data_IF_755405122853
#
_entry.id   IF_755405122853
#
_cell.length_a   1.000
_cell.length_b   1.000
_cell.length_c   1.000
_cell.angle_alpha   90.00
_cell.angle_beta   90.00
_cell.angle_gamma   90.00
#
_symmetry.space_group_name_H-M   'P 1'
#
loop_
_entity.id
_entity.type
_entity.pdbx_description
1 polymer ?
#
# COMPACT_ATOMS: atom_id res chain seq x y z
N UNK A 1 10.62 -8.24 -14.45
CA UNK A 1 9.79 -7.23 -13.98
C UNK A 1 8.36 -6.96 -15.05
N UNK A 2 6.96 -6.77 -14.81
CA UNK A 2 6.38 -6.16 -15.59
C UNK A 2 6.00 -4.83 -15.40
N UNK A 3 5.19 -4.37 -16.27
CA UNK A 3 4.96 -2.92 -16.26
C UNK A 3 4.06 -2.42 -14.84
N UNK A 4 3.40 -3.55 -14.58
CA UNK A 4 2.44 -3.34 -13.32
C UNK A 4 3.83 -3.06 -12.03
N UNK A 5 3.83 -4.05 -11.89
CA UNK A 5 5.77 -4.02 -10.61
C UNK A 5 6.26 -2.98 -10.36
N UNK A 6 6.95 -2.12 -11.51
CA UNK A 6 7.15 -1.27 -11.81
C UNK A 6 7.11 -0.10 -11.33
N UNK A 7 5.64 0.25 -11.34
CA UNK A 7 4.72 1.47 -11.05
C UNK A 7 4.39 1.14 -9.65
N UNK A 8 4.36 0.05 -9.10
CA UNK A 8 3.90 -0.40 -7.56
C UNK A 8 5.47 -0.15 -6.53
N UNK A 9 6.32 -0.74 -7.34
CA UNK A 9 7.76 -0.26 -6.65
C UNK A 9 8.03 1.45 -6.60
N UNK A 10 7.60 1.97 -7.76
CA UNK A 10 7.82 3.54 -7.72
C UNK A 10 7.76 4.09 -6.30
N UNK A 11 5.97 3.67 -6.27
CA UNK A 11 5.05 4.12 -5.41
C UNK A 11 5.47 3.70 -4.00
N UNK A 12 6.23 2.70 -4.07
CA UNK A 12 6.65 2.03 -2.80
C UNK A 12 8.03 3.27 -2.36
N UNK A 13 8.77 3.80 -3.29
CA UNK A 13 9.83 3.83 -2.98
C UNK A 13 9.64 5.57 -2.79
N UNK A 14 8.26 6.09 -3.16
CA UNK A 14 8.30 7.76 -2.92
C UNK A 14 7.29 7.84 -0.79
N UNK A 15 7.07 6.32 -0.92
CA UNK A 15 6.56 6.57 0.53
C UNK A 15 7.53 7.40 1.91
N UNK A 16 8.81 7.76 1.59
CA UNK A 16 10.14 7.85 1.85
C UNK A 16 10.41 9.21 1.43
N UNK A 17 9.30 9.82 0.70
CA UNK A 17 9.26 11.21 0.34
C UNK A 17 9.41 12.64 1.45
N UNK A 18 9.88 13.31 1.33
CA UNK A 18 9.88 14.73 2.18
C UNK A 18 9.24 15.26 2.85
N UNK A 19 8.02 15.21 1.65
CA UNK A 19 7.02 15.65 1.69
C UNK A 19 5.64 14.89 2.16
N UNK A 20 5.09 15.51 3.36
CA UNK A 20 4.20 14.64 3.96
C UNK A 20 2.81 14.08 2.81
N UNK A 21 2.83 15.56 2.22
CA UNK A 21 1.95 15.61 0.93
C UNK A 21 1.54 14.51 0.00
N UNK A 22 2.94 13.94 -0.51
CA UNK A 22 3.43 13.08 -1.76
C UNK A 22 3.44 11.94 -0.93
N UNK A 23 3.58 11.17 0.42
CA UNK A 23 3.14 10.48 1.43
C UNK A 23 1.75 10.35 0.83
N UNK A 24 1.21 11.59 1.30
CA UNK A 24 -0.27 10.82 1.76
C UNK A 24 -0.64 10.54 -0.10
N UNK A 25 -0.53 11.40 -0.91
CA UNK A 25 -0.70 11.01 -2.06
C UNK A 25 -0.60 9.51 -2.66
N UNK A 26 0.55 9.23 -2.25
CA UNK A 26 1.38 8.00 -2.54
C UNK A 26 0.61 6.80 -2.02
N UNK A 27 0.17 6.98 -0.72
CA UNK A 27 -0.49 5.90 0.03
C UNK A 27 -2.01 5.49 -0.96
N UNK A 28 -2.60 6.67 -0.89
CA UNK A 28 -3.87 6.86 -1.87
C UNK A 28 -3.70 6.02 -3.27
N UNK A 29 -2.51 6.27 -3.86
CA UNK A 29 -2.13 5.49 -4.96
C UNK A 29 -2.21 4.06 -4.92
N UNK A 30 -1.45 3.80 -4.24
CA UNK A 30 -1.14 2.73 -4.02
C UNK A 30 -2.73 2.07 -3.63
N UNK A 31 -3.13 2.30 -2.96
CA UNK A 31 -4.73 1.42 -2.54
C UNK A 31 -5.43 1.67 -4.10
N UNK A 32 -5.40 2.58 -4.64
CA UNK A 32 -6.22 2.55 -6.42
C UNK A 32 -5.89 1.61 -6.99
N UNK A 33 -4.18 0.77 -6.85
CA UNK A 33 -3.70 -0.05 -7.73
C UNK A 33 -3.68 -1.35 -7.22
N UNK A 34 -4.77 -1.42 -6.05
CA UNK A 34 -4.75 -2.42 -5.42
C UNK A 34 -3.54 -2.99 -5.27
N UNK A 35 -2.68 -2.87 -4.70
CA UNK A 35 -1.07 -3.15 -4.43
C UNK A 35 -0.68 -3.59 -3.11
N UNK A 36 -1.04 -4.94 -3.02
CA UNK A 36 -1.43 -5.99 -1.50
C UNK A 36 -0.05 -6.50 -1.42
N UNK A 37 1.22 -6.44 -2.60
CA UNK A 37 2.14 -6.14 -2.45
C UNK A 37 3.21 -5.30 -1.18
N UNK A 38 2.59 -3.89 -1.39
CA UNK A 38 2.38 -2.87 -0.89
C UNK A 38 2.82 -3.13 0.72
N UNK A 39 1.73 -3.93 1.27
CA UNK A 39 1.43 -4.50 2.66
C UNK A 39 2.44 -4.00 4.10
N UNK A 40 3.49 -4.93 3.45
CA UNK A 40 4.77 -4.41 4.23
C UNK A 40 4.88 -2.85 4.83
N UNK A 41 5.40 -2.18 2.97
CA UNK A 41 5.83 -0.81 3.13
C UNK A 41 4.78 0.06 4.18
N UNK A 42 3.42 -0.37 3.86
CA UNK A 42 2.25 0.33 4.81
C UNK A 42 2.46 0.33 6.01
N UNK A 43 3.10 -0.83 6.34
CA UNK A 43 3.01 -0.95 8.01
C UNK A 43 4.37 -0.43 9.02
N UNK A 44 5.23 -0.25 7.81
CA UNK A 44 6.46 0.42 7.80
C UNK A 44 6.13 2.08 8.53
N UNK A 45 5.36 2.58 7.71
CA UNK A 45 4.96 4.03 7.49
C UNK A 45 4.26 4.17 8.57
N UNK A 46 3.38 3.10 8.83
CA UNK A 46 2.22 3.56 10.02
C UNK A 46 3.06 3.37 11.31
N UNK A 47 4.19 2.49 11.65
CA UNK A 47 4.57 2.87 12.90
C UNK A 47 5.99 3.62 13.29
N UNK A 48 6.50 4.02 11.83
CA UNK A 48 7.30 4.88 11.67
C UNK A 48 7.26 6.57 11.45
N UNK A 49 6.47 6.91 10.68
CA UNK A 49 5.90 8.08 9.95
C UNK A 49 5.71 8.71 11.24
N UNK A 50 6.47 10.15 11.35
CA UNK A 50 6.40 11.31 11.70
C UNK A 50 5.38 11.73 11.77
N UNK A 51 4.36 11.77 10.54
CA UNK A 51 3.39 12.63 10.60
C UNK A 51 2.16 11.73 10.82
N UNK A 52 1.21 12.02 12.06
CA UNK A 52 0.35 11.37 12.48
C UNK A 52 -1.10 11.20 11.17
N UNK A 53 -1.18 12.28 10.17
CA UNK A 53 -2.17 11.81 9.18
C UNK A 53 -1.74 10.74 8.51
N UNK A 54 -0.42 11.13 8.15
CA UNK A 54 0.41 10.01 7.46
C UNK A 54 -0.15 8.33 7.81
N UNK A 55 0.73 8.33 9.18
CA UNK A 55 0.00 7.04 9.92
C UNK A 55 -1.44 6.53 10.03
N UNK A 56 -2.23 7.43 9.84
CA UNK A 56 -3.64 6.86 9.69
C UNK A 56 -4.01 7.09 8.17
N UNK A 57 -3.76 6.83 7.17
CA UNK A 57 -3.76 7.34 6.19
C UNK A 57 -3.23 5.68 5.58
N UNK A 58 -1.84 5.18 5.88
CA UNK A 58 -1.46 4.05 5.87
C UNK A 58 -2.23 2.93 6.51
N UNK A 59 -2.76 3.00 7.97
CA UNK A 59 -3.47 2.19 8.54
C UNK A 59 -4.76 1.64 7.69
N UNK A 60 -5.24 2.83 7.29
CA UNK A 60 -6.61 2.67 6.43
C UNK A 60 -6.28 1.99 5.07
N UNK A 61 -5.27 2.25 4.38
CA UNK A 61 -4.78 1.62 3.17
C UNK A 61 -4.91 0.14 3.18
N UNK A 62 -3.58 0.08 4.64
CA UNK A 62 -3.30 -1.26 4.61
C UNK A 62 -4.43 -2.36 5.69
N UNK A 63 -5.70 -2.14 6.01
CA UNK A 63 -6.52 -2.55 6.21
C UNK A 63 -7.53 -2.97 4.50
N UNK A 64 -7.66 -1.90 3.86
CA UNK A 64 -7.89 -2.34 2.38
C UNK A 64 -7.25 -3.02 1.77
N UNK A 65 -6.39 -3.33 1.92
CA UNK A 65 -5.66 -3.86 0.31
C UNK A 65 -5.46 -5.30 1.46
N UNK A 66 -5.55 -5.46 2.98
CA UNK A 66 -5.40 -7.26 3.31
C UNK A 66 -6.92 -7.42 2.63
N UNK A 67 -7.97 -6.73 2.83
CA UNK A 67 -8.98 -7.37 3.05
C UNK A 67 -8.97 -8.03 0.68
N UNK A 68 -8.67 -6.69 0.43
CA UNK A 68 -8.36 -7.11 -1.46
C UNK A 68 -7.44 -8.55 -1.00
N UNK A 69 -6.38 -8.90 -0.52
CA UNK A 69 -5.67 -10.16 -0.73
C UNK A 69 -6.47 -11.08 -0.04
N UNK A 70 -7.03 -11.17 0.96
CA UNK A 70 -8.16 -12.30 1.48
C UNK A 70 -9.22 -12.66 0.41
N UNK A 71 -9.64 -11.64 -0.28
CA UNK A 71 -10.67 -12.45 -1.08
C UNK A 71 -10.32 -13.11 -2.69
N UNK A 72 -8.83 -12.26 -2.78
CA UNK A 72 -7.73 -13.23 -3.94
C UNK A 72 -7.69 -14.33 -3.41
N UNK A 73 -7.25 -14.86 -2.53
CA UNK A 73 -7.14 -16.15 -1.84
C UNK A 73 -8.04 -16.74 -2.05
N UNK A 74 -9.49 -16.53 -1.46
CA UNK A 74 -10.31 -17.00 -1.27
C UNK A 74 -10.93 -17.58 -2.45
N UNK A 75 -11.13 -16.29 -4.01
CA UNK A 75 -10.99 -17.22 -5.39
C UNK A 75 -10.24 -17.92 -5.90
N UNK A 76 -9.10 -18.00 -5.75
CA UNK A 76 -8.52 -19.12 -5.74
C UNK A 76 -8.35 -20.15 -5.47
N UNK A 77 -8.87 -20.75 -3.81
CA UNK A 77 -8.75 -22.07 -3.18
C UNK A 77 -10.32 -22.76 -3.43
N UNK A 78 -11.15 -21.49 -4.17
CA UNK A 78 -13.02 -21.96 -5.01
C UNK A 78 -12.16 -22.40 -6.12
N UNK A 79 -10.98 -22.34 -6.95
CA UNK A 79 -11.13 -22.80 -8.22
C UNK A 79 -9.94 -23.91 -8.52
N UNK A 80 -9.41 -24.86 -7.27
CA UNK A 80 -8.64 -25.88 -7.08
C UNK A 80 -9.14 -27.50 -6.31
#
# INVERSE_FOLDING_TARGET
MSSRQRIVEYHIHRLSDKSAEIRLKTINELMLLEATEALDALQDVFRNDPDAEVKRAAQRAGRKLYQIKLANNDAQDSQA
#
